data_IF_894160814101
#
_entry.id   IF_894160814101
#
_cell.length_a   1.000
_cell.length_b   1.000
_cell.length_c   1.000
_cell.angle_alpha   90.00
_cell.angle_beta   90.00
_cell.angle_gamma   90.00
#
_symmetry.space_group_name_H-M   'P 1'
#
loop_
_entity.id
_entity.type
_entity.pdbx_description
1 polymer ?
#
# COMPACT_ATOMS: atom_id res chain seq x y z
N UNK A 1 2.37 -27.87 -8.85
CA UNK A 1 1.96 -27.77 -7.89
C UNK A 1 0.35 -26.80 -7.76
N UNK A 2 -0.36 -27.41 -7.78
CA UNK A 2 -1.69 -26.66 -8.03
C UNK A 2 -2.12 -25.98 -6.16
N UNK A 3 -2.27 -24.90 -5.88
CA UNK A 3 -2.81 -24.25 -4.83
C UNK A 3 -4.53 -23.97 -4.98
N UNK A 4 -4.83 -25.25 -4.63
CA UNK A 4 -6.42 -25.68 -4.67
C UNK A 4 -6.89 -24.94 -2.96
N UNK A 5 -7.22 -23.86 -3.02
CA UNK A 5 -7.07 -23.65 -1.63
C UNK A 5 -8.74 -23.82 -1.31
N UNK A 6 -8.77 -25.15 -1.12
CA UNK A 6 -10.43 -25.49 -0.96
C UNK A 6 -10.94 -25.48 0.49
N UNK A 7 -10.23 -23.82 1.14
CA UNK A 7 -10.83 -23.87 2.40
C UNK A 7 -11.93 -22.92 2.46
N UNK A 8 -13.09 -23.10 2.89
CA UNK A 8 -14.37 -22.32 2.57
C UNK A 8 -14.13 -21.07 3.08
N UNK A 9 -14.47 -20.04 2.58
CA UNK A 9 -14.46 -18.45 2.78
C UNK A 9 -14.91 -18.13 4.01
N UNK A 10 -14.54 -17.97 5.25
CA UNK A 10 -15.29 -17.62 6.21
C UNK A 10 -15.53 -16.52 6.21
N UNK A 11 -17.08 -16.16 5.76
CA UNK A 11 -17.64 -14.84 5.47
C UNK A 11 -17.98 -14.28 6.76
N UNK A 12 -17.61 -14.64 8.31
CA UNK A 12 -18.19 -13.74 9.32
C UNK A 12 -16.36 -13.47 9.87
N UNK A 13 -15.76 -13.96 9.56
CA UNK A 13 -14.35 -13.61 9.50
C UNK A 13 -13.75 -12.91 8.74
N UNK A 14 -14.62 -12.51 7.49
CA UNK A 14 -14.29 -11.10 6.78
C UNK A 14 -14.74 -9.97 7.18
N UNK A 15 -16.03 -9.94 7.81
CA UNK A 15 -17.35 -9.04 7.73
C UNK A 15 -16.75 -8.28 9.31
N UNK A 16 -16.27 -9.22 10.60
CA UNK A 16 -15.19 -8.93 11.34
C UNK A 16 -14.04 -7.73 10.98
N UNK A 17 -13.36 -8.33 10.25
CA UNK A 17 -12.14 -7.31 9.16
C UNK A 17 -12.89 -6.36 8.83
N UNK A 18 -14.12 -6.15 8.01
CA UNK A 18 -14.75 -5.09 7.15
C UNK A 18 -14.56 -4.07 8.17
N UNK A 19 -15.17 -4.66 9.23
CA UNK A 19 -16.08 -3.60 10.24
C UNK A 19 -14.59 -2.94 10.74
N UNK A 20 -13.97 -3.46 11.12
CA UNK A 20 -12.54 -2.87 12.03
C UNK A 20 -11.67 -2.04 11.22
N UNK A 21 -11.78 -1.92 9.86
CA UNK A 21 -11.11 -1.99 9.14
C UNK A 21 -11.90 -0.02 8.33
N UNK A 22 -13.22 -0.98 8.42
CA UNK A 22 -14.28 0.75 8.43
C UNK A 22 -14.05 1.88 9.44
N UNK A 23 -14.06 1.07 10.74
CA UNK A 23 -13.53 1.67 11.93
C UNK A 23 -11.84 2.21 12.37
N UNK A 24 -11.24 1.74 11.43
CA UNK A 24 -9.92 2.80 11.41
C UNK A 24 -9.77 3.57 10.40
N UNK A 25 -10.69 3.52 8.95
CA UNK A 25 -10.52 4.61 7.78
C UNK A 25 -11.92 5.23 7.42
N UNK A 26 -12.35 6.01 8.65
CA UNK A 26 -13.29 6.91 8.78
C UNK A 26 -13.54 7.84 7.75
N UNK A 27 -12.49 8.49 7.02
CA UNK A 27 -12.26 9.72 5.86
C UNK A 27 -11.48 9.12 4.75
N UNK A 28 -11.81 10.10 3.67
CA UNK A 28 -11.71 9.64 2.14
C UNK A 28 -9.69 10.26 1.87
N UNK A 29 -9.47 10.96 3.46
CA UNK A 29 -8.12 11.08 3.38
C UNK A 29 -7.06 9.78 4.24
N UNK A 30 -8.09 9.13 4.85
CA UNK A 30 -7.45 7.74 5.98
C UNK A 30 -7.43 6.67 4.91
N UNK A 31 -8.38 6.71 4.34
CA UNK A 31 -8.53 5.69 3.06
C UNK A 31 -7.10 5.69 2.17
N UNK A 32 -7.40 6.57 1.76
CA UNK A 32 -5.92 7.15 0.64
C UNK A 32 -4.65 6.58 1.37
N UNK A 33 -4.47 7.36 2.41
CA UNK A 33 -3.35 6.91 2.98
C UNK A 33 -3.14 5.85 3.11
N UNK A 34 -3.97 4.78 3.78
CA UNK A 34 -3.68 3.40 3.69
C UNK A 34 -3.50 2.78 2.28
N UNK A 35 -4.00 3.07 0.96
CA UNK A 35 -3.74 2.65 -0.29
C UNK A 35 -2.66 3.17 -0.90
N UNK A 36 -1.67 4.10 -0.52
CA UNK A 36 -0.75 4.74 -0.55
C UNK A 36 0.40 3.96 0.01
N UNK A 37 0.25 3.53 1.03
CA UNK A 37 1.39 2.29 2.06
C UNK A 37 1.41 0.70 1.15
N UNK A 38 -0.05 0.38 0.37
CA UNK A 38 -0.39 -1.16 0.15
C UNK A 38 0.65 -0.45 -0.95
N UNK A 39 0.55 0.69 -2.36
CA UNK A 39 1.14 0.82 -3.55
C UNK A 39 2.63 0.93 -3.46
N UNK A 40 2.71 1.29 -2.29
CA UNK A 40 4.86 1.82 -1.67
C UNK A 40 5.24 -0.04 -1.78
N UNK A 41 4.11 -0.91 -0.79
CA UNK A 41 4.96 -2.40 -0.81
C UNK A 41 5.10 -2.87 -1.76
N UNK A 42 4.03 -2.61 -3.02
CA UNK A 42 3.79 -3.59 -3.88
C UNK A 42 5.25 -2.99 -4.98
N UNK A 43 5.18 -1.86 -5.02
CA UNK A 43 6.44 -1.02 -5.66
C UNK A 43 7.45 -2.09 -5.57
N UNK A 44 8.09 -1.68 -4.23
CA UNK A 44 9.22 -2.33 -3.42
C UNK A 44 9.11 -3.89 -3.96
N UNK A 45 8.22 -4.64 -3.70
CA UNK A 45 7.88 -6.35 -3.66
C UNK A 45 8.43 -6.75 -5.65
N UNK A 46 7.36 -5.44 -6.15
CA UNK A 46 7.88 -5.39 -7.76
C UNK A 46 9.51 -5.55 -8.01
N UNK A 47 10.13 -3.89 -7.50
CA UNK A 47 11.61 -4.13 -7.91
C UNK A 47 12.67 -4.94 -7.46
N UNK A 48 12.10 -5.82 -6.14
CA UNK A 48 12.77 -6.89 -5.79
C UNK A 48 13.05 -7.80 -6.58
N UNK A 49 11.43 -8.31 -7.04
CA UNK A 49 11.50 -9.23 -8.31
C UNK A 49 12.35 -8.84 -9.56
N UNK A 50 12.11 -7.75 -9.81
CA UNK A 50 13.09 -6.78 -10.95
C UNK A 50 14.63 -7.25 -10.71
N UNK A 51 14.85 -7.32 -9.77
CA UNK A 51 16.42 -7.03 -8.77
C UNK A 51 16.68 -5.77 -8.95
N UNK A 52 16.36 -5.03 -8.54
CA UNK A 52 16.47 -3.40 -7.66
C UNK A 52 16.38 -3.72 -6.66
N UNK A 53 16.05 -3.89 -5.48
CA UNK A 53 15.52 -4.06 -4.62
C UNK A 53 15.44 -2.88 -4.00
N UNK A 54 14.82 -2.30 -3.27
CA UNK A 54 14.80 -0.90 -3.07
C UNK A 54 13.28 -0.99 -1.39
N UNK A 55 13.83 -0.20 -0.31
CA UNK A 55 13.08 -0.08 0.39
C UNK A 55 11.45 0.75 0.49
N UNK A 56 10.37 0.44 1.42
CA UNK A 56 9.23 1.45 1.09
C UNK A 56 9.96 2.45 1.94
N UNK A 57 10.68 2.83 2.97
CA UNK A 57 11.17 3.90 3.53
C UNK A 57 11.65 4.67 2.27
N UNK A 58 13.19 4.14 1.25
CA UNK A 58 13.62 5.05 0.48
C UNK A 58 12.71 5.14 -0.39
N UNK A 59 11.40 4.63 -1.29
CA UNK A 59 10.86 5.32 -1.93
C UNK A 59 9.71 6.48 -1.21
N UNK A 60 9.65 6.39 -0.22
CA UNK A 60 9.08 7.58 0.51
C UNK A 60 9.97 8.70 0.81
N UNK A 61 11.36 8.90 0.66
CA UNK A 61 12.21 9.87 0.72
C UNK A 61 12.12 10.20 -0.64
N UNK A 62 12.69 9.57 -1.91
CA UNK A 62 12.36 10.08 -3.24
C UNK A 62 11.27 10.28 -3.84
N UNK A 63 9.86 9.60 -3.35
CA UNK A 63 8.79 10.71 -3.89
C UNK A 63 8.72 12.33 -3.08
N UNK A 64 8.79 12.23 -1.77
CA UNK A 64 8.74 13.55 -1.25
C UNK A 64 9.73 14.72 -1.68
N UNK A 65 11.37 13.89 -2.03
CA UNK A 65 12.73 14.99 -2.45
C UNK A 65 11.97 15.52 -4.27
N UNK A 66 11.13 14.42 -4.76
CA UNK A 66 10.45 14.94 -6.23
C UNK A 66 9.05 15.64 -5.74
N UNK A 67 8.25 16.05 -5.17
CA UNK A 67 7.24 16.82 -4.57
C UNK A 67 8.09 18.52 -4.47
N UNK A 68 9.12 18.07 -3.66
CA UNK A 68 10.14 19.54 -3.21
C UNK A 68 10.68 20.24 -4.43
N UNK A 69 11.42 19.19 -4.85
CA UNK A 69 11.43 19.37 -6.51
C UNK A 69 10.55 20.14 -7.29
N UNK A 70 9.41 19.81 -7.65
CA UNK A 70 8.49 20.04 -8.44
C UNK A 70 8.17 21.31 -8.18
N UNK A 71 7.64 22.18 -6.68
CA UNK A 71 7.29 22.94 -5.95
C UNK A 71 8.52 24.47 -6.29
N UNK A 72 10.00 23.83 -6.33
CA UNK A 72 10.62 24.69 -6.66
C UNK A 72 10.71 25.43 -8.00
N UNK A 73 10.39 25.05 -9.30
CA UNK A 73 10.51 24.94 -10.11
C UNK A 73 9.20 26.04 -10.48
N UNK A 74 7.79 25.74 -10.13
CA UNK A 74 6.88 27.09 -10.03
C UNK A 74 6.92 27.89 -9.26
N UNK A 75 7.62 27.83 -8.53
CA UNK A 75 8.36 29.78 -7.58
C UNK A 75 9.14 30.37 -8.70
#
# INVERSE_FOLDING_TARGET
MAANSSEPVDLDALEVKFRQWRAQHKTPGTVIAAHREVLLERVAQSMTFEGEPITVARLKILLEQLDQWAKKQDS
#
